data_IF_764921151618
#
_entry.id   IF_764921151618
#
_cell.length_a   1.000
_cell.length_b   1.000
_cell.length_c   1.000
_cell.angle_alpha   90.00
_cell.angle_beta   90.00
_cell.angle_gamma   90.00
#
_symmetry.space_group_name_H-M   'P 1'
#
loop_
_entity.id
_entity.type
_entity.pdbx_description
1 polymer ?
#
# COMPACT_ATOMS: atom_id res chain seq x y z
N UNK A 1 -14.37 27.19 -47.78
CA UNK A 1 -14.65 27.07 -46.29
C UNK A 1 -12.90 26.95 -45.93
N UNK A 2 -13.26 27.41 -44.15
CA UNK A 2 -11.34 27.84 -43.68
C UNK A 2 -11.26 26.47 -43.03
N UNK A 3 -9.70 26.88 -43.01
CA UNK A 3 -8.75 26.62 -41.46
C UNK A 3 -9.26 26.31 -40.07
N UNK A 4 -8.77 25.27 -39.32
CA UNK A 4 -7.82 25.05 -39.29
C UNK A 4 -7.63 23.82 -38.21
N UNK A 5 -6.36 23.15 -37.96
CA UNK A 5 -6.25 21.80 -36.98
C UNK A 5 -6.07 21.71 -35.51
N UNK A 6 -5.53 20.51 -34.67
CA UNK A 6 -5.14 20.53 -33.44
C UNK A 6 -5.99 20.86 -32.01
N UNK A 7 -6.37 20.01 -31.92
CA UNK A 7 -6.12 19.73 -29.83
C UNK A 7 -5.15 18.85 -29.48
N UNK A 8 -4.22 18.88 -29.85
CA UNK A 8 -3.46 18.44 -28.79
C UNK A 8 -3.44 18.44 -26.98
N UNK A 9 -4.34 17.41 -26.59
CA UNK A 9 -4.54 17.48 -25.22
C UNK A 9 -3.22 16.59 -24.52
N UNK A 10 -2.40 17.75 -24.30
CA UNK A 10 -1.71 17.89 -23.13
C UNK A 10 -0.83 17.13 -22.30
N UNK A 11 0.46 17.40 -22.69
CA UNK A 11 1.43 17.02 -22.43
C UNK A 11 1.50 18.27 -20.83
N UNK A 12 0.99 18.30 -20.35
CA UNK A 12 1.72 18.66 -18.78
C UNK A 12 3.06 18.20 -18.06
N UNK A 13 3.96 18.61 -18.37
CA UNK A 13 5.49 18.60 -18.13
C UNK A 13 5.18 19.32 -16.31
N UNK A 14 4.54 18.70 -15.48
CA UNK A 14 4.49 18.99 -13.96
C UNK A 14 5.45 18.97 -13.52
N UNK A 15 6.57 20.08 -13.40
CA UNK A 15 8.25 19.53 -13.02
C UNK A 15 7.83 19.91 -11.59
N UNK A 16 7.30 19.28 -10.52
CA UNK A 16 7.08 19.05 -9.76
C UNK A 16 8.23 18.70 -9.14
N UNK A 17 8.97 18.77 -8.03
CA UNK A 17 9.90 17.94 -7.34
C UNK A 17 9.74 16.11 -7.06
N UNK A 18 10.62 15.19 -7.74
CA UNK A 18 10.11 14.29 -7.40
C UNK A 18 10.64 13.62 -6.17
N UNK A 19 9.09 13.53 -5.84
CA UNK A 19 8.54 13.16 -4.34
C UNK A 19 9.81 11.68 -3.98
N UNK A 20 10.29 11.74 -3.24
CA UNK A 20 11.00 10.64 -2.81
C UNK A 20 10.17 9.40 -2.78
N UNK A 21 10.64 8.03 -3.29
CA UNK A 21 9.68 6.98 -3.12
C UNK A 21 10.37 5.46 -2.86
N UNK A 22 10.21 4.70 -2.07
CA UNK A 22 10.51 3.66 -1.30
C UNK A 22 9.99 2.30 -2.51
N UNK A 23 10.94 1.59 -2.25
CA UNK A 23 10.39 0.25 -3.02
C UNK A 23 10.44 -0.95 -1.71
N UNK A 24 8.91 -1.27 -2.33
CA UNK A 24 8.40 -1.92 -1.56
C UNK A 24 8.20 -3.69 -1.86
N UNK A 25 8.55 -4.78 -0.90
CA UNK A 25 7.62 -6.16 -1.29
C UNK A 25 6.40 -6.43 -0.12
N UNK A 26 5.02 -6.59 -0.43
CA UNK A 26 4.82 -7.22 0.20
C UNK A 26 4.23 -8.50 -0.19
N UNK A 27 5.05 -9.57 0.50
CA UNK A 27 4.81 -11.06 0.01
C UNK A 27 3.02 -11.84 0.33
N UNK A 28 2.46 -12.73 -0.30
CA UNK A 28 1.26 -13.37 -0.19
C UNK A 28 1.64 -13.91 1.18
N UNK A 29 -0.04 -14.00 1.95
CA UNK A 29 0.14 -14.69 3.56
C UNK A 29 -1.23 -15.87 3.11
N UNK A 30 -1.02 -17.03 4.05
CA UNK A 30 -2.16 -17.54 3.49
C UNK A 30 -2.98 -17.55 4.76
N UNK A 31 -3.53 -16.72 5.15
CA UNK A 31 -4.86 -16.09 5.16
C UNK A 31 -5.67 -15.35 4.48
N UNK A 32 -7.11 -15.22 4.79
CA UNK A 32 -8.15 -14.41 4.57
C UNK A 32 -7.70 -12.94 4.24
N UNK A 33 -7.56 -13.07 2.47
CA UNK A 33 -6.98 -11.28 2.15
C UNK A 33 -5.58 -11.65 2.04
N UNK A 34 -4.96 -12.56 2.26
CA UNK A 34 -3.84 -12.40 2.29
C UNK A 34 -2.97 -12.94 0.43
N UNK A 35 -3.76 -12.87 -0.10
CA UNK A 35 -3.46 -13.35 -1.94
C UNK A 35 -3.92 -11.76 -2.25
N UNK A 36 -4.87 -10.82 -1.84
CA UNK A 36 -5.51 -10.29 -3.05
C UNK A 36 -4.48 -8.78 -2.42
N UNK A 37 -4.47 -8.02 -3.72
CA UNK A 37 -3.98 -6.62 -3.56
C UNK A 37 -4.16 -5.83 -2.19
N UNK A 38 -2.82 -5.16 -1.79
CA UNK A 38 -3.15 -4.50 -1.27
C UNK A 38 -3.62 -2.83 -0.96
N UNK A 39 -4.55 -2.35 -0.75
CA UNK A 39 -5.27 -0.81 -1.19
C UNK A 39 -5.29 -0.04 0.52
N UNK A 40 -4.58 1.41 -0.08
CA UNK A 40 -3.49 2.37 0.94
C UNK A 40 -5.10 3.85 0.30
N UNK A 41 -5.87 4.93 1.27
CA UNK A 41 -5.83 5.44 0.87
C UNK A 41 -4.99 6.79 1.90
N UNK A 42 -4.06 7.22 1.35
CA UNK A 42 -3.51 8.45 2.14
C UNK A 42 -3.17 9.61 1.58
N UNK A 43 -4.11 10.69 2.92
CA UNK A 43 -4.12 11.94 2.66
C UNK A 43 -4.71 12.13 0.95
N UNK A 44 -5.73 11.98 0.76
CA UNK A 44 -6.49 11.34 -0.29
C UNK A 44 -6.19 11.16 -1.57
N UNK A 45 -5.29 10.19 -1.48
CA UNK A 45 -4.55 9.61 -2.82
C UNK A 45 -4.53 8.11 -2.42
N UNK A 46 -5.73 7.95 -3.34
CA UNK A 46 -5.88 5.86 -3.38
C UNK A 46 -4.30 5.05 -4.25
N UNK A 47 -4.15 3.65 -3.24
CA UNK A 47 -2.74 3.20 -4.06
C UNK A 47 -3.59 1.96 -3.77
N UNK A 48 -3.11 1.41 -4.82
CA UNK A 48 -3.47 -0.48 -4.84
C UNK A 48 -2.03 -0.84 -5.01
N UNK A 49 -1.65 -1.64 -4.42
CA UNK A 49 -0.18 -2.43 -4.22
C UNK A 49 -0.39 -3.72 -4.24
N UNK A 50 0.47 -3.67 -5.73
CA UNK A 50 0.53 -5.74 -5.57
C UNK A 50 1.24 -5.97 -4.87
N UNK A 51 0.73 -7.73 -4.69
CA UNK A 51 1.84 -8.28 -3.57
C UNK A 51 2.85 -9.44 -4.37
N UNK A 52 3.66 -9.57 -3.97
CA UNK A 52 4.85 -10.23 -4.51
C UNK A 52 5.52 -9.68 -5.78
N UNK A 53 5.18 -8.35 -6.01
CA UNK A 53 6.51 -7.73 -6.63
C UNK A 53 6.83 -6.16 -6.13
N UNK A 54 7.83 -6.06 -6.42
CA UNK A 54 8.78 -4.73 -6.08
C UNK A 54 7.72 -3.18 -6.60
N UNK A 55 7.55 -2.86 -5.61
CA UNK A 55 6.32 -1.85 -5.79
C UNK A 55 7.29 -0.47 -5.07
N UNK A 56 6.93 0.59 -5.72
CA UNK A 56 7.86 2.24 -5.62
C UNK A 56 6.44 3.14 -5.28
N UNK A 57 6.40 2.74 -3.83
CA UNK A 57 5.52 3.62 -3.11
C UNK A 57 6.05 5.26 -2.60
N UNK A 58 5.33 6.06 -2.24
CA UNK A 58 5.85 7.65 -1.52
C UNK A 58 6.10 6.80 -0.09
N UNK A 59 6.74 7.53 0.93
CA UNK A 59 6.80 7.14 2.13
C UNK A 59 5.56 7.12 3.19
N UNK A 60 4.82 8.00 2.76
CA UNK A 60 3.38 7.91 3.44
C UNK A 60 2.75 7.03 3.26
N UNK A 61 3.07 6.10 2.63
CA UNK A 61 2.08 4.89 2.48
C UNK A 61 2.90 3.85 2.74
N UNK A 62 4.42 4.26 3.54
CA UNK A 62 5.27 3.02 4.00
C UNK A 62 5.02 3.53 5.49
N UNK A 63 4.83 4.60 5.87
CA UNK A 63 4.21 5.03 7.19
C UNK A 63 2.60 3.71 7.47
N UNK A 64 1.76 4.58 6.61
CA UNK A 64 0.32 3.65 6.94
C UNK A 64 0.64 2.21 6.98
N UNK A 65 1.34 1.60 6.14
CA UNK A 65 1.64 0.17 6.27
C UNK A 65 2.42 -0.53 7.51
N UNK A 66 3.06 0.58 8.05
CA UNK A 66 3.66 -0.10 9.77
C UNK A 66 2.75 0.43 10.44
N UNK A 67 2.07 1.62 10.51
CA UNK A 67 1.13 1.64 11.15
C UNK A 67 -0.47 1.05 11.38
N UNK A 68 -0.21 -0.09 10.27
CA UNK A 68 -1.61 -0.76 10.13
C UNK A 68 -1.40 -2.35 10.68
N UNK A 69 -1.78 -1.88 12.19
CA UNK A 69 -2.09 -3.19 13.06
C UNK A 69 -3.35 -3.95 13.04
N UNK A 70 -3.27 -5.32 13.26
CA UNK A 70 -4.23 -6.23 13.63
C UNK A 70 -4.13 -6.32 15.25
N UNK A 71 -5.23 -6.95 16.24
CA UNK A 71 -4.90 -7.37 17.61
C UNK A 71 -5.03 -9.16 17.21
N UNK A 72 -4.82 -9.91 17.66
CA UNK A 72 -4.24 -11.10 17.65
C UNK A 72 -5.04 -11.37 18.66
N UNK A 73 -6.05 -11.99 19.50
CA UNK A 73 -6.67 -12.51 20.81
C UNK A 73 -5.50 -13.50 21.21
N UNK A 74 -4.36 -14.37 22.22
CA UNK A 74 -3.72 -15.37 22.39
C UNK A 74 -5.12 -16.16 23.51
N UNK A 75 -5.11 -17.16 22.93
CA UNK A 75 -5.68 -18.47 23.80
C UNK A 75 -4.83 -19.66 24.24
N UNK A 76 -4.95 -19.78 25.66
CA UNK A 76 -4.59 -20.75 25.88
C UNK A 76 -5.15 -22.29 25.35
N UNK A 77 -4.94 -23.46 25.86
CA UNK A 77 -4.84 -24.84 25.61
C UNK A 77 -6.18 -25.01 26.01
N UNK A 78 -7.36 -24.34 26.29
CA UNK A 78 -8.75 -24.24 27.04
C UNK A 78 -9.38 -23.46 26.18
N UNK A 79 -9.25 -22.47 25.48
CA UNK A 79 -9.53 -21.87 24.14
C UNK A 79 -10.10 -20.58 25.08
N UNK A 80 -9.52 -20.03 26.04
CA UNK A 80 -9.86 -19.00 26.87
C UNK A 80 -8.81 -17.65 26.67
N UNK A 81 -9.29 -16.63 26.13
CA UNK A 81 -8.38 -15.19 25.80
C UNK A 81 -7.43 -14.64 27.02
N UNK A 82 -6.17 -15.31 27.34
CA UNK A 82 -5.56 -15.21 27.78
C UNK A 82 -4.43 -14.09 27.82
N UNK A 83 -4.39 -13.26 26.46
CA UNK A 83 -4.15 -11.75 26.05
C UNK A 83 -4.35 -11.25 24.52
N UNK A 84 -3.34 -10.55 24.45
CA UNK A 84 -3.65 -9.71 23.48
C UNK A 84 -2.53 -9.43 23.03
N UNK A 85 -2.14 -9.30 21.67
CA UNK A 85 -0.95 -9.02 20.96
C UNK A 85 -1.12 -7.80 19.67
N UNK A 86 -0.44 -6.98 19.26
CA UNK A 86 -0.54 -6.51 18.13
C UNK A 86 0.40 -6.88 17.01
N UNK A 87 0.43 -7.24 15.82
CA UNK A 87 0.86 -7.71 15.10
C UNK A 87 0.62 -7.20 13.47
N UNK A 88 1.73 -6.85 12.33
CA UNK A 88 1.64 -5.99 11.62
C UNK A 88 0.08 -6.93 10.62
N UNK A 89 -0.41 -5.69 9.99
CA UNK A 89 -1.60 -6.34 9.28
C UNK A 89 -1.50 -6.63 7.89
N UNK A 90 -0.03 -6.43 7.26
CA UNK A 90 0.55 -6.22 5.52
C UNK A 90 2.43 -5.76 6.19
N UNK A 91 2.72 -7.48 6.68
CA UNK A 91 4.10 -7.55 6.26
C UNK A 91 4.85 -6.98 5.20
N UNK A 92 6.11 -6.37 5.55
CA UNK A 92 6.60 -6.11 4.28
C UNK A 92 8.11 -5.94 4.33
N UNK A 93 8.83 -5.87 3.08
CA UNK A 93 9.96 -4.86 3.27
C UNK A 93 10.51 -3.89 2.24
N UNK A 94 11.39 -3.40 2.55
CA UNK A 94 12.29 -2.58 2.13
C UNK A 94 13.33 -2.87 1.30
N UNK A 95 13.33 -2.51 -0.04
CA UNK A 95 14.77 -2.72 -0.89
C UNK A 95 15.79 -1.64 -1.00
#
# INVERSE_FOLDING_TARGET
MSKQPDNSSQSATDNAPARPRVTIIIPSSSGKGGSDDVFASVNGRDYLIRRDVEVSVPPEVVSALTDAVITEHITDEAGRIVGERNVPRYPFQVK
#
